data_IF_831613676451
#
_entry.id   IF_831613676451
#
_cell.length_a   1.000
_cell.length_b   1.000
_cell.length_c   1.000
_cell.angle_alpha   90.00
_cell.angle_beta   90.00
_cell.angle_gamma   90.00
#
_symmetry.space_group_name_H-M   'P 1'
#
loop_
_entity.id
_entity.type
_entity.pdbx_description
1 polymer ?
#
# COMPACT_ATOMS: atom_id res chain seq x y z
N UNK A 1 18.84 14.41 -6.23
CA UNK A 1 18.35 12.79 -5.93
C UNK A 1 17.29 12.24 -5.75
N UNK A 2 17.06 11.93 -6.81
CA UNK A 2 16.30 11.92 -7.61
C UNK A 2 14.36 11.14 -7.34
N UNK A 3 13.08 11.80 -7.84
CA UNK A 3 12.14 10.75 -7.34
C UNK A 3 12.09 9.36 -7.94
N UNK A 4 12.93 9.17 -8.84
CA UNK A 4 13.43 7.18 -9.06
C UNK A 4 13.77 6.41 -8.42
N UNK A 5 13.57 6.51 -7.43
CA UNK A 5 14.26 5.43 -6.40
C UNK A 5 13.21 4.87 -5.69
N UNK A 6 12.05 5.46 -5.43
CA UNK A 6 10.96 5.11 -4.60
C UNK A 6 9.69 4.89 -5.86
N UNK A 7 9.74 4.16 -6.56
CA UNK A 7 8.32 3.51 -7.18
C UNK A 7 7.88 2.29 -7.17
N UNK A 8 6.37 2.35 -7.67
CA UNK A 8 5.89 0.96 -7.72
C UNK A 8 5.26 0.77 -8.93
N UNK A 9 6.09 -0.01 -10.05
CA UNK A 9 5.31 -0.77 -11.31
C UNK A 9 4.77 -1.70 -11.10
N UNK A 10 3.61 -1.82 -12.55
CA UNK A 10 2.95 -3.11 -12.92
C UNK A 10 3.27 -3.28 -14.38
N UNK A 11 4.01 -4.77 -14.44
CA UNK A 11 3.88 -4.80 -15.82
C UNK A 11 3.48 -6.36 -15.98
N UNK A 12 3.04 -6.70 -16.74
CA UNK A 12 2.38 -7.88 -16.74
C UNK A 12 1.85 -8.67 -15.83
N UNK A 13 2.10 -9.63 -15.22
CA UNK A 13 2.07 -10.71 -14.12
C UNK A 13 2.25 -10.40 -13.03
N UNK A 14 2.92 -9.11 -12.48
CA UNK A 14 3.70 -9.02 -11.28
C UNK A 14 3.36 -7.22 -11.00
N UNK A 15 3.53 -6.71 -9.93
CA UNK A 15 3.82 -5.79 -9.31
C UNK A 15 5.13 -6.01 -8.25
N UNK A 16 6.18 -4.42 -9.03
CA UNK A 16 7.18 -4.39 -8.29
C UNK A 16 7.21 -2.92 -7.92
N UNK A 17 7.90 -3.15 -6.48
CA UNK A 17 8.61 -1.91 -5.42
C UNK A 17 9.79 -1.64 -5.77
N UNK A 18 10.62 -0.80 -5.86
CA UNK A 18 11.48 -0.32 -5.71
C UNK A 18 11.69 0.66 -4.79
N UNK A 19 12.63 0.64 -3.76
CA UNK A 19 13.30 1.66 -2.56
C UNK A 19 14.88 1.08 -2.92
N UNK A 20 15.30 2.16 -3.10
CA UNK A 20 16.67 3.20 -3.00
C UNK A 20 17.37 1.88 -4.37
N UNK A 21 18.07 1.26 -3.74
CA UNK A 21 19.07 -0.17 -4.41
C UNK A 21 18.34 -1.37 -4.39
N UNK A 22 16.99 -1.53 -3.38
CA UNK A 22 16.41 -2.62 -3.37
C UNK A 22 15.04 -2.65 -4.19
N UNK A 23 14.48 -3.97 -4.33
CA UNK A 23 12.95 -4.08 -5.22
C UNK A 23 12.84 -5.74 -4.48
N UNK A 24 11.40 -5.38 -4.63
CA UNK A 24 10.39 -6.33 -3.89
C UNK A 24 9.70 -6.91 -5.07
N UNK A 25 9.36 -8.37 -5.39
CA UNK A 25 7.76 -8.48 -6.33
C UNK A 25 7.04 -9.30 -5.87
N UNK A 26 5.53 -8.50 -6.34
CA UNK A 26 4.29 -9.83 -6.20
C UNK A 26 3.90 -10.57 -7.33
N UNK A 27 3.81 -11.70 -7.44
CA UNK A 27 2.77 -11.86 -8.72
C UNK A 27 1.37 -11.76 -8.60
N UNK A 28 1.06 -11.14 -9.56
CA UNK A 28 -0.58 -10.88 -9.75
C UNK A 28 -1.65 -12.54 -8.99
N UNK A 29 -0.84 -13.53 -9.51
CA UNK A 29 -1.62 -13.96 -9.20
C UNK A 29 -1.49 -14.75 -7.43
N UNK A 30 -0.93 -14.16 -7.00
CA UNK A 30 -0.94 -14.11 -5.21
C UNK A 30 -1.68 -13.13 -4.80
N UNK A 31 -2.07 -11.90 -5.50
CA UNK A 31 -3.25 -11.31 -5.16
C UNK A 31 -4.66 -11.58 -4.97
N UNK A 32 -4.81 -11.73 -3.50
CA UNK A 32 -6.27 -12.26 -3.13
C UNK A 32 -7.43 -10.95 -2.62
N UNK A 33 -6.72 -9.23 -2.76
CA UNK A 33 -7.85 -8.70 -2.49
C UNK A 33 -6.59 -7.08 -2.23
N UNK A 34 -7.64 -6.36 -3.30
CA UNK A 34 -6.92 -4.73 -2.95
C UNK A 34 -7.60 -4.16 -2.01
N UNK A 35 -7.36 -3.22 -1.09
CA UNK A 35 -8.16 -2.16 -0.02
C UNK A 35 -7.81 -0.85 -0.37
N UNK A 36 -8.92 0.12 -0.61
CA UNK A 36 -8.53 1.07 -0.81
C UNK A 36 -8.68 1.66 0.36
N UNK A 37 -7.76 2.39 1.22
CA UNK A 37 -7.86 2.77 2.81
C UNK A 37 -7.94 4.40 2.84
N UNK A 38 -8.82 4.48 3.90
CA UNK A 38 -8.98 5.42 4.06
C UNK A 38 -8.62 5.91 6.10
N UNK A 39 -7.71 6.60 6.26
CA UNK A 39 -7.69 7.16 7.77
C UNK A 39 -7.19 8.65 7.79
N UNK A 40 -8.05 9.06 8.73
CA UNK A 40 -8.02 10.81 9.44
C UNK A 40 -6.82 10.67 9.51
N UNK A 41 -5.93 11.89 9.35
CA UNK A 41 -5.03 11.95 9.80
C UNK A 41 -4.92 13.67 10.62
N UNK A 42 -4.48 13.32 12.04
CA UNK A 42 -5.05 14.35 12.94
C UNK A 42 -3.60 15.60 12.95
N UNK A 43 -2.34 15.63 12.35
CA UNK A 43 -1.44 15.89 11.89
C UNK A 43 -2.04 17.19 10.63
N UNK A 44 -2.37 16.38 9.64
CA UNK A 44 -2.56 17.43 8.50
C UNK A 44 -3.89 17.49 8.41
N UNK A 45 -5.15 17.69 9.39
CA UNK A 45 -6.37 18.12 9.19
C UNK A 45 -6.70 17.60 8.04
N UNK A 46 -6.90 16.62 8.14
CA UNK A 46 -7.16 16.05 6.93
C UNK A 46 -7.25 14.13 6.83
N UNK A 47 -8.06 13.82 5.63
CA UNK A 47 -8.17 11.79 5.66
C UNK A 47 -7.30 11.56 4.56
N UNK A 48 -6.16 10.64 5.10
CA UNK A 48 -5.17 10.19 3.61
C UNK A 48 -5.76 8.99 3.27
N UNK A 49 -5.91 8.81 2.01
CA UNK A 49 -6.09 7.98 1.23
C UNK A 49 -4.68 7.07 0.70
N UNK A 50 -4.68 5.87 0.66
CA UNK A 50 -3.64 4.63 0.42
C UNK A 50 -3.77 3.28 -0.03
N UNK A 51 -3.46 2.58 -0.23
CA UNK A 51 -3.83 0.88 -0.65
C UNK A 51 -2.98 0.48 -0.13
N UNK A 52 -3.54 -1.04 0.56
CA UNK A 52 -3.20 -2.18 1.05
C UNK A 52 -3.56 -3.71 -0.13
N UNK A 53 -2.27 -4.09 -0.60
CA UNK A 53 -2.18 -5.36 -1.53
C UNK A 53 -1.95 -6.53 -1.24
N UNK A 54 -3.17 -7.13 -0.49
CA UNK A 54 -3.10 -8.40 -0.07
C UNK A 54 -3.05 -9.63 -0.84
N UNK A 55 -1.36 -10.18 -0.72
CA UNK A 55 -1.14 -11.57 -1.19
C UNK A 55 -1.79 -12.82 -0.34
N UNK A 56 -0.95 -13.82 -0.71
CA UNK A 56 -1.96 -14.98 -0.05
C UNK A 56 -1.16 -15.24 1.08
N UNK A 57 0.13 -14.44 2.20
CA UNK A 57 0.67 -14.43 3.03
C UNK A 57 1.64 -13.48 3.55
N UNK A 58 1.41 -12.63 2.86
CA UNK A 58 1.91 -11.28 2.90
C UNK A 58 0.84 -10.22 2.60
N UNK A 59 1.38 -8.69 3.06
CA UNK A 59 0.57 -7.62 2.17
C UNK A 59 1.54 -7.09 1.91
N UNK A 60 1.15 -5.82 1.04
CA UNK A 60 2.34 -4.49 0.45
C UNK A 60 1.05 -3.26 0.81
N UNK A 61 1.86 -2.09 1.74
CA UNK A 61 1.31 -1.22 2.23
C UNK A 61 2.03 0.03 0.96
N UNK A 62 0.96 0.62 -0.08
CA UNK A 62 1.49 1.80 -1.06
C UNK A 62 0.65 2.89 -0.53
N UNK A 63 1.63 3.88 -0.02
CA UNK A 63 0.71 5.06 0.48
C UNK A 63 1.29 6.36 -0.69
N UNK A 64 1.08 7.44 -0.46
CA UNK A 64 0.84 8.81 -1.53
C UNK A 64 2.44 8.72 -1.82
N UNK A 65 3.42 8.47 -0.91
CA UNK A 65 5.10 8.88 -1.13
C UNK A 65 5.88 7.88 -2.14
N UNK A 66 4.89 7.09 -2.65
CA UNK A 66 5.03 6.21 -3.93
C UNK A 66 5.03 6.60 -5.56
N UNK A 67 5.39 6.99 -5.88
CA UNK A 67 5.18 7.52 -7.26
C UNK A 67 4.45 6.45 -8.27
N UNK A 68 3.25 6.69 -8.86
CA UNK A 68 2.74 5.75 -9.74
C UNK A 68 1.70 4.93 -8.60
N UNK A 69 1.51 4.66 -7.69
CA UNK A 69 1.05 4.47 -6.23
C UNK A 69 -0.76 3.95 -7.03
N UNK A 70 -1.46 4.97 -6.90
CA UNK A 70 -2.60 5.18 -7.29
C UNK A 70 -2.73 4.36 -9.13
N UNK A 71 -2.10 5.11 -9.54
CA UNK A 71 -1.90 4.74 -11.16
C UNK A 71 -1.90 3.12 -11.10
N UNK A 72 -0.93 2.55 -10.30
CA UNK A 72 -0.78 1.09 -10.47
C UNK A 72 -1.58 0.62 -10.08
N UNK A 73 -2.08 0.75 -9.01
CA UNK A 73 -3.87 0.09 -8.36
C UNK A 73 -4.29 -0.17 -9.53
N UNK A 74 -4.78 1.75 -9.69
CA UNK A 74 -6.32 1.24 -10.96
C UNK A 74 -5.86 0.16 -12.19
N UNK A 75 -4.55 0.69 -12.55
CA UNK A 75 -4.50 -0.60 -14.24
C UNK A 75 -4.40 -1.99 -13.65
N UNK A 76 -3.92 -2.02 -12.44
CA UNK A 76 -3.93 -3.64 -11.80
C UNK A 76 -5.49 -3.73 -11.60
N UNK A 77 -6.44 -3.01 -10.98
CA UNK A 77 -7.87 -3.33 -11.24
C UNK A 77 -8.28 -3.37 -12.14
N UNK A 78 -7.99 -2.88 -13.39
CA UNK A 78 -8.60 -2.65 -14.87
C UNK A 78 -8.32 -4.10 -15.70
N UNK A 79 -6.99 -4.00 -15.67
CA UNK A 79 -6.31 -5.84 -16.34
C UNK A 79 -6.77 -7.02 -15.21
N UNK A 80 -6.85 -6.81 -13.90
CA UNK A 80 -7.51 -7.96 -13.11
C UNK A 80 -8.52 -7.75 -12.51
N UNK A 81 -9.94 -7.67 -13.18
CA UNK A 81 -11.20 -6.96 -12.15
C UNK A 81 -11.30 -8.48 -11.48
N UNK A 82 -10.76 -9.63 -11.62
CA UNK A 82 -11.40 -11.03 -10.49
C UNK A 82 -10.77 -10.45 -9.07
N UNK A 83 -9.89 -9.52 -9.65
CA UNK A 83 -9.24 -9.64 -7.75
C UNK A 83 -10.14 -8.54 -6.87
N UNK A 84 -10.74 -8.93 -5.79
CA UNK A 84 -11.43 -7.87 -4.82
C UNK A 84 -11.22 -6.85 -4.39
N UNK A 85 -12.09 -5.56 -4.56
CA UNK A 85 -11.67 -4.64 -4.22
C UNK A 85 -12.40 -4.10 -3.26
N UNK A 86 -12.11 -3.86 -2.08
CA UNK A 86 -12.69 -3.26 -1.02
C UNK A 86 -12.40 -1.39 -0.56
N UNK A 87 -13.57 -0.68 -0.30
CA UNK A 87 -13.23 0.15 0.55
C UNK A 87 -13.05 0.20 2.06
N UNK A 88 -11.81 0.21 2.54
CA UNK A 88 -11.62 0.31 4.20
C UNK A 88 -11.24 1.57 4.88
N UNK A 89 -12.27 1.50 5.87
CA UNK A 89 -11.76 2.66 6.92
C UNK A 89 -10.60 2.25 8.19
N UNK A 90 -9.52 2.73 7.66
CA UNK A 90 -8.67 2.03 9.01
C UNK A 90 -8.57 2.95 10.17
N UNK A 91 -8.27 2.07 11.38
CA UNK A 91 -9.17 2.88 12.75
C UNK A 91 -7.13 2.99 13.52
N UNK A 92 -6.52 2.00 13.31
CA UNK A 92 -4.98 2.21 13.50
C UNK A 92 -4.36 1.59 12.59
N UNK A 93 -2.66 2.18 12.36
CA UNK A 93 -1.87 1.81 11.46
C UNK A 93 -0.50 1.88 12.42
N UNK A 94 -0.45 0.42 12.77
CA UNK A 94 0.96 0.26 13.48
C UNK A 94 2.08 0.84 13.20
N UNK A 95 2.82 1.33 14.18
CA UNK A 95 4.42 2.75 14.44
C UNK A 95 4.92 2.04 13.23
N UNK A 96 5.16 0.45 13.50
CA UNK A 96 5.74 -0.60 12.38
C UNK A 96 5.66 -0.09 11.67
N UNK A 97 4.15 -0.04 10.74
CA UNK A 97 4.02 0.30 9.41
C UNK A 97 4.25 2.09 8.92
N UNK A 98 4.79 2.46 10.20
CA UNK A 98 4.46 4.13 9.96
C UNK A 98 6.16 4.53 9.20
N UNK A 99 6.37 5.55 8.43
CA UNK A 99 7.29 5.92 8.48
C UNK A 99 8.09 6.86 9.78
N UNK A 100 8.72 7.78 9.33
CA UNK A 100 9.80 8.57 10.58
C UNK A 100 9.05 9.49 11.33
N UNK A 101 9.05 9.70 12.92
CA UNK A 101 7.83 10.39 13.62
C UNK A 101 7.28 11.64 13.03
N UNK A 102 8.16 12.19 12.56
CA UNK A 102 8.21 13.62 12.68
C UNK A 102 6.73 14.32 11.37
N UNK A 103 6.27 13.80 10.05
CA UNK A 103 5.69 14.46 9.07
C UNK A 103 4.73 13.26 8.79
N UNK A 104 3.74 13.11 9.54
CA UNK A 104 2.38 12.60 8.93
C UNK A 104 2.79 11.05 8.89
N UNK A 105 1.74 10.32 7.79
CA UNK A 105 1.12 8.88 7.47
C UNK A 105 2.36 8.38 6.26
N UNK A 106 3.90 9.13 6.69
CA UNK A 106 5.09 8.53 5.47
C UNK A 106 4.77 7.49 5.56
N UNK A 107 4.08 6.36 4.58
CA UNK A 107 4.16 4.87 4.08
C UNK A 107 5.68 4.77 3.86
N UNK A 108 6.84 4.71 4.70
CA UNK A 108 8.00 4.16 4.64
C UNK A 108 8.82 5.34 5.01
N UNK A 109 9.90 5.52 5.55
CA UNK A 109 10.90 4.72 5.62
C UNK A 109 11.45 3.80 7.02
N UNK A 110 11.05 2.44 6.90
CA UNK A 110 11.39 1.60 7.82
C UNK A 110 11.71 1.39 9.23
N UNK A 111 10.76 0.23 9.57
CA UNK A 111 11.21 -1.03 9.74
C UNK A 111 10.39 -2.04 8.53
N UNK A 112 10.40 -2.78 7.68
CA UNK A 112 10.04 -3.35 7.09
C UNK A 112 9.38 -3.91 5.21
N UNK A 113 10.14 -2.86 4.69
CA UNK A 113 9.92 -2.15 3.59
C UNK A 113 9.67 -3.66 2.69
N UNK A 114 8.60 -3.15 1.66
CA UNK A 114 7.78 -3.90 0.82
C UNK A 114 6.78 -4.74 1.27
N UNK A 115 7.00 -5.89 2.04
CA UNK A 115 6.40 -6.73 2.32
C UNK A 115 6.35 -6.94 4.59
N UNK A 116 5.21 -7.19 4.51
CA UNK A 116 4.32 -7.57 5.86
C UNK A 116 3.43 -8.81 5.96
N UNK A 117 3.64 -9.55 6.94
CA UNK A 117 3.03 -10.67 7.31
C UNK A 117 1.45 -10.48 7.35
N UNK A 118 0.50 -11.10 6.76
CA UNK A 118 -0.83 -10.66 7.14
C UNK A 118 -0.82 -10.41 8.98
N UNK A 119 -0.54 -11.29 9.71
CA UNK A 119 -0.90 -11.08 11.00
C UNK A 119 -0.48 -9.92 11.59
N UNK A 120 0.14 -9.13 11.11
CA UNK A 120 0.61 -7.39 10.96
C UNK A 120 -0.26 -6.66 9.96
N UNK A 121 -1.87 -6.93 9.70
CA UNK A 121 -2.54 -6.16 9.41
C UNK A 121 -3.45 -4.77 10.13
N UNK A 122 -3.56 -4.11 9.79
CA UNK A 122 -4.14 -3.27 10.69
C UNK A 122 -5.74 -3.69 10.59
N UNK A 123 -5.88 -2.63 12.15
CA UNK A 123 -7.58 -2.68 12.48
C UNK A 123 -8.39 -1.76 11.30
N UNK A 124 -9.21 -2.49 10.27
CA UNK A 124 -10.29 -1.47 9.14
C UNK A 124 -11.66 -2.61 9.34
N UNK A 125 -12.29 -1.47 8.85
CA UNK A 125 -13.37 -1.62 8.70
C UNK A 125 -13.87 -1.39 7.43
N UNK A 126 -15.33 -2.10 6.80
CA UNK A 126 -15.53 -2.15 5.47
C UNK A 126 -16.51 -0.28 5.55
N UNK A 127 -16.24 0.47 4.74
CA UNK A 127 -16.84 2.09 4.56
C UNK A 127 -18.35 1.31 3.96
N UNK A 128 -19.23 1.54 4.94
CA UNK A 128 -20.78 1.27 4.59
C UNK A 128 -20.97 2.37 3.63
N UNK A 129 -21.41 2.33 2.49
CA UNK A 129 -22.42 3.11 1.55
C UNK A 129 -23.06 3.57 1.78
#
# INVERSE_FOLDING_TARGET
MGAEDNRIEYSGDELRLYWRQKSWTMPVAEITRIDICVMADPIHHGDETFHIVRGASRFWLLGHNLYSGGAVVERLQTEHPEIPCCDMAVFNLSWRLRGAPILGIRFFPIPGVGEFPLKALPRMEAVQA
#
